data_IF_354833221495
#
_entry.id   IF_354833221495
#
_cell.length_a   1.000
_cell.length_b   1.000
_cell.length_c   1.000
_cell.angle_alpha   90.00
_cell.angle_beta   90.00
_cell.angle_gamma   90.00
#
_symmetry.space_group_name_H-M   'P 1'
#
loop_
_entity.id
_entity.type
_entity.pdbx_description
1 polymer ?
#
# COMPACT_ATOMS: atom_id res chain seq x y z
N UNK A 1 -1.27 8.93 -5.16
CA UNK A 1 -2.68 8.60 -4.45
C UNK A 1 -2.82 7.11 -4.21
N UNK A 2 -3.86 6.46 -3.00
CA UNK A 2 -4.31 5.54 -2.86
C UNK A 2 -3.21 4.96 -2.22
N UNK A 3 -2.32 4.92 -1.90
CA UNK A 3 -1.44 4.19 -1.33
C UNK A 3 -1.99 3.33 -0.10
N UNK A 4 -2.69 4.15 0.91
CA UNK A 4 -2.81 3.36 2.00
C UNK A 4 -4.28 2.51 1.70
N UNK A 5 -4.91 3.10 0.81
CA UNK A 5 -6.38 2.36 0.41
C UNK A 5 -5.55 0.88 -0.06
N UNK A 6 -4.99 1.15 -1.03
CA UNK A 6 -4.55 -0.07 -1.85
C UNK A 6 -3.81 -0.98 -0.34
N UNK A 7 -2.73 -0.49 0.31
CA UNK A 7 -2.20 -1.37 1.68
C UNK A 7 -3.64 -1.92 2.51
N UNK A 8 -4.86 -1.16 2.49
CA UNK A 8 -5.47 -2.26 3.12
C UNK A 8 -6.21 -2.76 2.33
N UNK A 9 -6.47 -2.73 1.44
CA UNK A 9 -7.29 -4.00 0.89
C UNK A 9 -6.71 -4.90 0.86
N UNK A 10 -5.15 -5.23 0.56
CA UNK A 10 -3.87 -6.06 0.58
C UNK A 10 -4.28 -6.52 2.42
N UNK A 11 -3.81 -5.97 2.93
CA UNK A 11 -4.16 -6.70 4.31
C UNK A 11 -5.20 -7.03 4.83
N UNK A 12 -6.20 -6.91 4.30
CA UNK A 12 -7.76 -7.54 4.87
C UNK A 12 -7.86 -8.76 3.93
N UNK A 13 -7.74 -8.73 2.65
CA UNK A 13 -7.31 -10.10 2.21
C UNK A 13 -6.48 -11.16 2.54
N UNK A 14 -5.24 -10.54 2.98
CA UNK A 14 -4.34 -11.44 3.21
C UNK A 14 -4.81 -12.01 4.93
N UNK A 15 -5.29 -10.90 5.89
CA UNK A 15 -5.92 -11.35 7.15
C UNK A 15 -7.31 -12.47 7.28
N UNK A 16 -8.24 -12.34 6.19
CA UNK A 16 -9.20 -13.43 5.52
C UNK A 16 -8.55 -14.40 5.07
N UNK A 17 -7.57 -14.90 4.90
CA UNK A 17 -6.64 -15.94 4.07
C UNK A 17 -6.32 -16.81 5.57
N UNK A 18 -6.60 -16.39 6.77
CA UNK A 18 -5.83 -16.35 7.97
C UNK A 18 -4.13 -16.06 7.98
N UNK A 19 -3.45 -15.13 7.56
CA UNK A 19 -2.22 -14.73 7.17
C UNK A 19 -2.44 -13.50 8.70
N UNK A 20 -1.39 -13.73 9.19
CA UNK A 20 -0.50 -12.60 10.34
C UNK A 20 -0.12 -11.59 9.58
N UNK A 21 -0.97 -10.11 9.83
CA UNK A 21 -0.46 -9.20 8.82
C UNK A 21 0.27 -8.04 9.65
N UNK A 22 1.24 -7.30 9.63
CA UNK A 22 1.62 -6.32 9.77
C UNK A 22 1.24 -5.37 8.44
N UNK A 23 0.27 -3.84 9.21
CA UNK A 23 0.51 -2.65 8.16
C UNK A 23 1.23 -0.91 8.79
N UNK A 24 2.40 -0.65 7.53
CA UNK A 24 2.37 0.46 8.24
C UNK A 24 2.00 1.67 7.13
N UNK A 25 1.45 2.59 7.58
CA UNK A 25 0.95 3.57 6.74
C UNK A 25 1.59 5.22 7.06
N UNK A 26 1.14 6.08 6.69
CA UNK A 26 1.65 7.14 6.55
C UNK A 26 0.78 8.62 5.88
N UNK A 27 0.05 9.75 6.46
CA UNK A 27 0.30 9.87 7.52
C UNK A 27 -1.19 9.25 8.96
N UNK A 28 -1.00 9.48 9.88
CA UNK A 28 -1.92 9.12 10.90
C UNK A 28 -3.08 10.32 11.14
N UNK A 29 -4.00 10.27 11.22
CA UNK A 29 -5.51 10.96 11.67
C UNK A 29 -5.59 11.77 12.68
N UNK A 30 -5.03 10.91 13.94
CA UNK A 30 -5.14 11.14 15.06
C UNK A 30 -3.75 11.02 16.11
N UNK A 31 -3.73 9.82 16.21
CA UNK A 31 -2.96 8.92 16.79
C UNK A 31 -1.72 8.32 16.03
N UNK A 32 -0.71 8.74 16.55
CA UNK A 32 0.69 8.14 16.00
C UNK A 32 0.79 6.40 16.02
N UNK A 33 -0.14 6.11 16.89
CA UNK A 33 -0.30 4.91 16.84
C UNK A 33 -0.54 3.90 15.22
N UNK A 34 -1.95 4.40 14.72
CA UNK A 34 -2.67 4.61 13.61
C UNK A 34 -1.61 4.08 12.80
N UNK A 35 0.25 4.48 12.96
CA UNK A 35 0.59 4.25 11.69
C UNK A 35 0.93 2.69 11.40
N UNK A 36 1.13 1.92 12.62
CA UNK A 36 1.44 0.92 13.03
C UNK A 36 0.57 -0.19 13.17
N UNK A 37 -0.22 -1.29 12.39
CA UNK A 37 -1.46 -2.04 12.53
C UNK A 37 -0.59 -3.22 12.33
N UNK A 38 -1.64 -4.04 13.19
CA UNK A 38 -1.20 -5.63 13.36
C UNK A 38 -2.71 -6.71 13.40
N UNK A 39 -2.75 -7.02 12.14
CA UNK A 39 -4.15 -7.77 12.38
C UNK A 39 -5.32 -6.69 12.10
N UNK A 40 -5.25 -5.53 11.45
CA UNK A 40 -5.65 -4.36 11.15
C UNK A 40 -5.90 -3.49 12.65
N UNK A 41 -5.67 -3.76 14.17
CA UNK A 41 -5.60 -3.39 15.24
C UNK A 41 -4.67 -2.33 15.36
N UNK A 42 -4.45 -0.87 15.70
CA UNK A 42 -3.51 -0.36 16.05
C UNK A 42 -3.10 -0.50 17.08
N UNK A 43 -1.65 -0.59 17.30
CA UNK A 43 -0.59 -1.12 18.68
C UNK A 43 -1.13 0.09 19.68
N UNK A 44 -0.89 -0.52 20.74
CA UNK A 44 -1.00 0.57 21.91
C UNK A 44 0.56 1.37 22.27
N UNK A 45 0.47 2.10 22.99
CA UNK A 45 1.17 3.02 23.65
C UNK A 45 2.59 2.20 24.34
N UNK A 46 2.44 0.99 24.75
CA UNK A 46 3.41 -0.19 25.71
C UNK A 46 4.32 -0.57 24.30
N UNK A 47 3.23 -0.88 23.56
CA UNK A 47 4.38 -1.43 22.20
C UNK A 47 5.12 -0.09 21.29
N UNK A 48 4.27 0.83 21.50
CA UNK A 48 5.40 2.13 20.82
C UNK A 48 6.32 2.03 21.21
N UNK A 49 6.09 2.59 22.53
CA UNK A 49 7.34 3.18 23.68
C UNK A 49 8.14 1.90 23.30
N UNK A 50 8.20 0.73 23.77
CA UNK A 50 9.31 -0.75 23.69
C UNK A 50 10.05 -0.12 22.52
N UNK A 51 9.38 -0.45 21.43
CA UNK A 51 10.03 -0.26 19.88
C UNK A 51 10.71 1.12 20.00
N UNK A 52 10.28 2.50 20.28
CA UNK A 52 11.16 3.66 20.42
C UNK A 52 12.13 3.33 21.16
N UNK A 53 12.15 2.86 22.00
CA UNK A 53 13.40 2.83 22.99
C UNK A 53 14.45 2.10 22.59
N UNK A 54 14.42 0.84 21.66
CA UNK A 54 14.96 -0.32 20.41
C UNK A 54 15.85 0.80 19.74
N UNK A 55 15.02 1.44 18.90
CA UNK A 55 15.44 1.84 17.73
C UNK A 55 16.36 3.64 18.35
N UNK A 56 15.54 4.33 19.17
CA UNK A 56 16.42 5.11 20.27
C UNK A 56 17.73 4.98 20.51
N UNK A 57 18.05 3.38 21.03
CA UNK A 57 19.26 3.07 21.77
C UNK A 57 20.16 2.99 20.15
N UNK A 58 19.78 2.30 19.05
CA UNK A 58 20.47 1.99 17.99
C UNK A 58 20.51 3.67 17.12
N UNK A 59 20.18 4.21 17.54
CA UNK A 59 20.46 5.87 16.51
C UNK A 59 21.22 6.42 17.30
N UNK A 60 21.29 6.34 18.38
CA UNK A 60 22.64 7.22 19.37
C UNK A 60 23.66 6.61 19.35
N UNK A 61 24.04 5.05 18.99
CA UNK A 61 25.11 4.43 18.81
C UNK A 61 25.78 4.74 17.40
N UNK A 62 24.64 4.68 16.44
CA UNK A 62 25.16 5.22 15.06
C UNK A 62 25.60 6.88 15.08
N UNK A 63 24.90 7.84 15.82
CA UNK A 63 25.63 8.83 16.15
C UNK A 63 27.04 9.05 17.15
N UNK A 64 27.11 8.28 17.49
CA UNK A 64 28.48 8.21 18.32
C UNK A 64 29.20 7.80 17.36
N UNK A 65 29.34 7.02 16.38
CA UNK A 65 30.16 6.51 15.05
C UNK A 65 30.59 7.18 14.61
N UNK A 66 29.66 8.84 14.07
CA UNK A 66 29.64 9.77 12.95
C UNK A 66 29.05 10.12 12.19
N UNK A 67 27.88 8.97 12.21
CA UNK A 67 26.75 9.24 11.15
C UNK A 67 25.59 10.30 11.54
N UNK A 68 24.64 10.44 10.54
CA UNK A 68 23.32 11.16 10.97
C UNK A 68 22.19 10.41 11.72
N UNK A 69 22.14 11.40 12.39
CA UNK A 69 20.92 10.82 13.38
C UNK A 69 18.97 10.39 12.10
N UNK A 70 18.67 9.21 12.37
CA UNK A 70 17.70 9.21 11.40
C UNK A 70 16.42 10.52 11.65
N UNK A 71 16.04 10.38 10.20
CA UNK A 71 14.62 11.51 10.31
C UNK A 71 13.49 10.58 10.68
N UNK A 72 12.81 11.86 11.41
CA UNK A 72 11.42 11.48 11.56
C UNK A 72 10.79 9.95 10.96
N UNK A 73 10.55 10.17 9.94
CA UNK A 73 9.77 9.29 8.91
C UNK A 73 11.05 7.91 9.14
N UNK A 74 11.96 7.95 8.87
CA UNK A 74 12.99 6.54 9.39
C UNK A 74 12.87 6.04 10.34
N UNK A 75 12.97 6.81 11.52
CA UNK A 75 12.85 6.10 13.46
C UNK A 75 11.15 5.77 13.17
N UNK A 76 10.13 6.37 12.43
CA UNK A 76 8.64 5.38 12.65
C UNK A 76 9.24 4.00 11.69
N UNK A 77 9.46 4.03 10.40
CA UNK A 77 10.01 3.12 9.98
C UNK A 77 10.44 1.71 10.64
N UNK A 78 11.67 1.86 11.08
CA UNK A 78 12.45 1.33 11.78
C UNK A 78 11.43 0.54 12.89
N UNK A 79 10.92 1.71 13.65
CA UNK A 79 10.14 1.09 14.65
C UNK A 79 9.01 -0.02 13.86
N UNK A 80 8.39 0.34 13.07
CA UNK A 80 7.73 -0.43 12.37
C UNK A 80 8.38 -2.28 12.16
N UNK A 81 9.53 -2.15 11.68
CA UNK A 81 10.35 -3.13 11.39
C UNK A 81 10.43 -3.63 12.34
N UNK A 82 10.72 -2.84 13.61
CA UNK A 82 11.05 -3.94 14.87
C UNK A 82 9.44 -4.69 15.74
N UNK A 83 8.44 -3.71 14.92
CA UNK A 83 7.16 -3.89 16.18
C UNK A 83 6.63 -5.34 15.40
N UNK A 84 6.71 -5.16 13.94
CA UNK A 84 6.54 -6.78 13.22
C UNK A 84 6.94 -7.73 13.19
N UNK A 85 8.53 -7.62 13.65
CA UNK A 85 9.70 -8.52 13.59
C UNK A 85 9.40 -9.46 15.09
N UNK A 86 9.20 -8.27 16.05
CA UNK A 86 8.56 -8.78 17.76
C UNK A 86 7.01 -9.20 17.29
N UNK A 87 6.45 -9.36 16.80
CA UNK A 87 4.70 -9.54 16.40
C UNK A 87 5.12 -11.15 16.35
N UNK A 88 6.12 -11.30 14.57
CA UNK A 88 6.62 -12.45 14.32
C UNK A 88 5.18 -12.73 13.65
N UNK A 89 4.60 -11.34 12.61
CA UNK A 89 3.66 -11.58 11.29
C UNK A 89 4.14 -12.15 9.88
N UNK A 90 3.54 -13.00 9.32
CA UNK A 90 3.84 -13.54 8.02
C UNK A 90 3.77 -12.72 7.08
N UNK A 91 3.33 -11.55 7.22
CA UNK A 91 3.18 -10.39 5.94
C UNK A 91 3.31 -9.27 6.46
N UNK A 92 4.19 -8.09 5.80
CA UNK A 92 3.80 -6.54 6.13
C UNK A 92 3.42 -6.17 5.10
N UNK A 93 2.58 -5.15 4.86
CA UNK A 93 2.14 -4.07 3.60
C UNK A 93 2.88 -2.78 4.59
N UNK A 94 3.44 -2.48 3.38
CA UNK A 94 4.53 -1.09 3.93
C UNK A 94 4.26 0.28 2.47
N UNK A 95 3.45 1.12 3.40
CA UNK A 95 3.23 2.30 2.49
C UNK A 95 4.22 3.38 2.75
N UNK A 96 4.58 3.84 1.44
CA UNK A 96 5.86 4.17 0.96
C UNK A 96 5.54 5.86 1.27
N UNK A 97 6.26 6.76 2.24
CA UNK A 97 5.78 7.51 2.62
C UNK A 97 6.31 8.99 1.45
N UNK A 98 7.11 9.20 0.92
CA UNK A 98 7.43 10.17 -0.16
C UNK A 98 8.23 9.84 -0.95
N UNK A 99 7.68 9.57 -2.67
CA UNK A 99 8.25 9.43 -3.99
C UNK A 99 8.55 7.76 -3.59
N UNK A 100 9.46 7.74 -3.56
CA UNK A 100 10.22 5.63 -3.94
C UNK A 100 11.21 6.05 -3.65
N UNK A 101 12.43 6.66 -4.65
CA UNK A 101 13.75 5.46 -5.21
C UNK A 101 14.31 6.46 -3.59
N UNK A 102 14.09 7.12 -2.82
CA UNK A 102 15.30 7.57 -1.09
C UNK A 102 14.09 7.62 -0.16
N UNK A 103 13.08 7.29 -0.17
CA UNK A 103 11.69 6.76 0.96
C UNK A 103 12.33 5.84 1.93
N UNK A 104 12.64 5.70 2.93
CA UNK A 104 13.21 4.64 3.76
C UNK A 104 12.60 3.13 3.60
N UNK A 105 11.36 2.88 3.24
CA UNK A 105 10.74 1.96 2.85
C UNK A 105 11.29 0.33 1.80
N UNK A 106 12.39 1.69 1.21
CA UNK A 106 13.21 1.01 -0.04
C UNK A 106 14.31 0.33 0.71
N UNK A 107 14.75 0.75 1.76
CA UNK A 107 15.35 -0.52 2.71
C UNK A 107 14.97 -1.91 3.13
N UNK A 108 14.01 -2.19 2.45
CA UNK A 108 13.83 -3.91 2.20
C UNK A 108 13.92 -4.05 1.35
N UNK A 109 15.40 -5.15 1.46
CA UNK A 109 15.84 -5.57 -0.18
C UNK A 109 14.95 -6.91 -0.48
N UNK A 110 14.23 -7.46 -0.32
CA UNK A 110 13.34 -8.75 -0.67
C UNK A 110 11.96 -8.31 -0.99
N UNK A 111 11.00 -7.58 -1.29
CA UNK A 111 9.40 -7.39 -1.14
C UNK A 111 9.26 -8.67 -2.21
N UNK A 112 7.77 -9.08 -2.08
CA UNK A 112 6.93 -9.84 -2.70
C UNK A 112 6.28 -9.58 -3.77
N UNK A 113 6.03 -8.15 -3.99
CA UNK A 113 6.44 -7.34 -4.92
C UNK A 113 5.63 -5.80 -4.67
N UNK A 114 6.11 -5.13 -5.98
CA UNK A 114 5.88 -3.60 -5.39
C UNK A 114 4.45 -3.17 -6.69
N UNK A 115 4.17 -2.00 -5.48
CA UNK A 115 2.73 -1.67 -6.01
C UNK A 115 2.56 0.06 -6.35
N UNK A 116 2.58 0.36 -7.37
CA UNK A 116 2.72 2.23 -8.08
C UNK A 116 0.87 2.02 -8.02
N UNK A 117 0.36 3.15 -7.40
CA UNK A 117 -0.95 3.50 -7.43
C UNK A 117 -1.35 4.74 -8.02
N UNK A 118 -1.99 5.67 -8.71
CA UNK A 118 -1.96 6.50 -9.46
C UNK A 118 -1.35 7.55 -8.76
N UNK A 119 -0.49 8.23 -10.06
CA UNK A 119 0.43 8.98 -10.61
C UNK A 119 -0.36 10.27 -10.54
N UNK A 120 -0.09 11.83 -10.10
CA UNK A 120 -0.39 13.02 -10.75
C UNK A 120 -0.05 14.15 -10.17
N UNK A 121 0.53 14.64 -10.39
CA UNK A 121 1.17 16.41 -10.03
C UNK A 121 0.99 16.57 -8.36
N UNK A 122 1.81 16.37 -7.91
CA UNK A 122 1.52 15.83 -6.76
C UNK A 122 3.35 16.37 -5.98
N UNK A 123 3.54 17.08 -4.98
CA UNK A 123 4.58 17.23 -4.09
C UNK A 123 5.95 17.23 -5.22
N UNK A 124 5.10 18.37 -5.99
CA UNK A 124 5.87 18.92 -7.05
C UNK A 124 7.71 19.63 -6.55
N UNK A 125 7.72 20.26 -6.10
CA UNK A 125 8.82 20.77 -5.11
C UNK A 125 9.68 19.93 -4.80
N UNK A 126 9.59 18.22 -4.67
CA UNK A 126 10.54 17.26 -4.12
C UNK A 126 10.58 16.19 -5.63
N UNK A 127 8.97 15.75 -6.07
CA UNK A 127 9.09 14.62 -6.92
C UNK A 127 9.37 15.51 -8.21
N UNK A 128 9.42 16.87 -8.89
CA UNK A 128 9.77 16.93 -10.53
C UNK A 128 8.47 17.87 -10.59
N UNK A 129 8.58 18.48 -11.70
CA UNK A 129 7.50 18.95 -12.32
C UNK A 129 6.68 18.50 -13.65
N UNK A 130 6.54 17.15 -13.92
CA UNK A 130 5.90 16.35 -14.79
C UNK A 130 5.67 14.86 -14.30
N UNK A 131 4.43 14.54 -14.85
CA UNK A 131 4.14 13.35 -14.58
C UNK A 131 5.18 12.18 -14.47
N UNK A 132 5.96 12.37 -15.64
CA UNK A 132 7.09 11.13 -15.57
C UNK A 132 8.12 11.76 -15.09
N UNK A 133 8.69 12.80 -14.46
CA UNK A 133 9.29 12.79 -13.15
C UNK A 133 8.96 12.27 -12.14
N UNK A 134 7.49 12.58 -11.71
CA UNK A 134 7.40 11.76 -10.45
C UNK A 134 7.30 10.25 -10.73
N UNK A 135 6.72 9.99 -11.66
CA UNK A 135 7.01 8.27 -11.63
C UNK A 135 7.89 7.92 -12.04
N UNK A 136 9.14 8.42 -12.36
CA UNK A 136 10.53 8.06 -12.17
C UNK A 136 11.29 7.84 -10.75
N UNK A 137 10.91 9.05 -9.96
CA UNK A 137 10.98 8.57 -8.97
C UNK A 137 10.52 7.55 -7.58
N UNK A 138 8.91 7.19 -8.56
CA UNK A 138 8.32 6.14 -7.63
C UNK A 138 8.34 4.86 -8.26
N UNK A 139 9.12 4.42 -9.58
CA UNK A 139 9.72 3.58 -9.97
C UNK A 139 10.52 2.87 -9.18
N UNK A 140 11.15 4.40 -8.62
CA UNK A 140 12.83 4.08 -7.33
C UNK A 140 12.39 2.69 -6.59
N UNK A 141 11.16 2.28 -6.00
CA UNK A 141 11.10 0.88 -5.51
C UNK A 141 10.70 0.18 -5.80
N UNK A 142 11.20 -0.72 -7.34
CA UNK A 142 11.26 -1.59 -7.83
C UNK A 142 12.17 -2.00 -8.38
N UNK A 143 12.09 -3.35 -7.42
CA UNK A 143 13.34 -4.55 -6.99
C UNK A 143 13.45 -5.32 -7.89
N UNK A 144 14.82 -5.41 -8.43
CA UNK A 144 15.52 -6.16 -9.48
C UNK A 144 14.29 -7.42 -9.35
N UNK A 145 13.85 -8.12 -10.34
CA UNK A 145 13.40 -9.74 -10.77
C UNK A 145 11.88 -9.74 -9.74
N UNK A 146 11.78 -8.74 -8.72
CA UNK A 146 10.06 -8.64 -8.27
C UNK A 146 9.56 -7.64 -9.02
N UNK A 147 7.79 -8.54 -9.33
CA UNK A 147 6.83 -7.90 -9.62
C UNK A 147 6.61 -6.84 -9.25
N UNK A 148 6.45 -6.18 -10.32
CA UNK A 148 5.49 -4.55 -9.95
C UNK A 148 4.17 -4.64 -10.98
N UNK A 149 3.26 -4.07 -9.73
CA UNK A 149 1.98 -4.40 -10.38
C UNK A 149 1.56 -2.11 -10.23
N UNK A 150 0.87 -2.34 -11.39
CA UNK A 150 0.66 -0.47 -11.49
C UNK A 150 -0.50 0.42 -12.08
N UNK A 151 -0.84 1.09 -11.90
CA UNK A 151 -1.98 2.07 -12.56
C UNK A 151 -1.63 2.55 -13.84
N UNK A 152 -1.91 2.06 -14.99
CA UNK A 152 -1.54 2.75 -16.53
C UNK A 152 -2.43 3.31 -16.92
N UNK A 153 -3.28 3.96 -16.11
CA UNK A 153 -4.24 5.10 -16.43
C UNK A 153 -3.56 6.38 -17.35
N UNK A 154 -2.43 6.55 -16.98
CA UNK A 154 -1.67 7.99 -17.39
C UNK A 154 -0.56 7.24 -18.40
N UNK A 155 -0.73 7.52 -19.17
CA UNK A 155 0.24 6.66 -20.27
C UNK A 155 1.67 7.22 -20.42
N UNK A 156 2.03 8.09 -19.92
CA UNK A 156 3.61 8.72 -19.60
C UNK A 156 4.11 8.31 -18.18
N UNK A 157 3.22 7.86 -17.54
CA UNK A 157 3.50 7.09 -16.29
C UNK A 157 4.27 6.10 -16.32
N UNK A 158 2.48 5.15 -17.05
CA UNK A 158 3.05 3.85 -17.55
C UNK A 158 4.42 3.63 -18.34
N UNK A 159 4.75 4.35 -19.26
CA UNK A 159 6.12 4.06 -20.03
C UNK A 159 6.77 3.49 -18.96
N UNK A 160 7.59 5.13 -18.25
CA UNK A 160 8.43 5.52 -17.06
C UNK A 160 8.39 4.11 -16.58
N UNK A 161 7.44 3.44 -15.96
CA UNK A 161 7.48 2.54 -14.60
C UNK A 161 7.68 1.20 -15.89
N UNK A 162 7.39 0.57 -17.05
CA UNK A 162 7.64 -0.38 -18.00
C UNK A 162 8.99 -0.14 -17.98
N UNK A 163 9.76 0.99 -18.50
CA UNK A 163 11.15 0.83 -19.09
C UNK A 163 11.63 0.20 -17.80
N UNK A 164 11.35 1.11 -16.31
CA UNK A 164 12.48 0.42 -15.41
C UNK A 164 12.08 -1.32 -14.63
N UNK A 165 11.01 -1.35 -15.34
CA UNK A 165 10.58 -3.01 -14.61
C UNK A 165 11.62 -3.90 -15.82
N UNK A 166 11.70 -3.07 -16.84
CA UNK A 166 12.14 -3.85 -17.81
C UNK A 166 13.83 -3.58 -17.60
N UNK A 167 13.94 -2.63 -17.21
CA UNK A 167 15.19 -2.46 -16.75
C UNK A 167 16.23 -3.59 -15.62
N UNK A 168 15.13 -3.68 -14.63
CA UNK A 168 15.34 -4.20 -13.84
C UNK A 168 15.15 -5.99 -13.89
N UNK A 169 14.27 -6.39 -15.37
CA UNK A 169 14.26 -7.62 -15.12
C UNK A 169 13.04 -8.10 -14.29
N UNK A 170 12.24 -7.19 -14.27
CA UNK A 170 10.91 -6.94 -12.96
C UNK A 170 9.29 -7.12 -13.97
N UNK A 171 8.78 -8.44 -13.64
CA UNK A 171 7.80 -8.66 -14.43
C UNK A 171 6.63 -7.55 -13.59
N UNK A 172 6.23 -6.67 -15.27
CA UNK A 172 5.41 -5.82 -14.99
C UNK A 172 3.40 -5.91 -15.53
N UNK A 173 3.00 -5.90 -14.18
CA UNK A 173 1.54 -5.83 -14.49
C UNK A 173 0.87 -4.44 -15.02
N UNK A 174 0.22 -4.35 -15.71
CA UNK A 174 -0.42 -2.48 -15.85
C UNK A 174 -2.22 -3.16 -15.52
N UNK A 175 -2.73 -2.56 -14.76
CA UNK A 175 -4.18 -2.35 -14.09
C UNK A 175 -4.41 -0.81 -15.08
N UNK A 176 -5.45 -0.78 -15.85
CA UNK A 176 -6.75 0.09 -16.12
C UNK A 176 -7.88 0.52 -15.91
N UNK A 177 -8.17 1.37 -15.70
CA UNK A 177 -9.69 2.06 -15.20
C UNK A 177 -10.60 1.06 -16.25
N UNK A 178 -10.50 0.70 -17.64
CA UNK A 178 -11.09 0.14 -18.54
C UNK A 178 -11.21 -1.18 -18.22
N UNK A 179 -10.38 -2.09 -17.60
CA UNK A 179 -10.35 -3.11 -16.96
C UNK A 179 -11.23 -3.26 -15.50
N UNK A 180 -11.90 -2.11 -15.62
CA UNK A 180 -12.67 -2.37 -14.12
C UNK A 180 -14.37 -1.81 -14.80
N UNK A 181 -15.64 -2.43 -14.22
CA UNK A 181 -16.84 -1.81 -14.99
C UNK A 181 -17.33 -1.31 -13.39
N UNK A 182 -18.10 -0.14 -12.96
CA UNK A 182 -19.17 -0.18 -12.10
C UNK A 182 -20.50 -0.17 -12.55
N UNK A 183 -20.91 -1.36 -11.55
CA UNK A 183 -22.56 -1.60 -11.92
C UNK A 183 -23.41 -1.09 -11.23
N UNK A 184 -22.61 -0.87 -9.77
CA UNK A 184 -23.73 -0.32 -8.64
C UNK A 184 -23.00 0.61 -7.97
N UNK A 185 -23.43 1.96 -8.00
CA UNK A 185 -22.59 2.87 -6.90
C UNK A 185 -23.99 3.46 -5.92
N UNK A 186 -23.95 3.49 -4.18
CA UNK A 186 -24.76 3.57 -3.33
C UNK A 186 -24.03 4.30 -2.55
N UNK A 187 -24.46 4.50 -1.31
CA UNK A 187 -24.57 4.85 0.08
C UNK A 187 -23.91 4.11 0.61
N UNK A 188 -24.14 2.45 0.62
CA UNK A 188 -23.42 1.81 1.17
C UNK A 188 -22.45 1.37 0.63
N UNK A 189 -22.07 1.19 -0.92
CA UNK A 189 -20.48 1.03 -1.46
C UNK A 189 -20.59 0.93 -2.80
N UNK A 190 -19.36 0.43 -3.71
CA UNK A 190 -19.79 0.26 -4.93
C UNK A 190 -20.04 -1.20 -5.38
N UNK A 191 -20.50 -1.70 -6.35
CA UNK A 191 -20.49 -2.93 -6.60
C UNK A 191 -19.65 -3.09 -8.29
N UNK A 192 -18.84 -3.43 -8.71
CA UNK A 192 -17.87 -3.55 -9.82
C UNK A 192 -17.12 -5.35 -10.13
N UNK A 193 -17.22 -5.05 -11.34
CA UNK A 193 -16.74 -6.19 -11.79
C UNK A 193 -14.75 -5.46 -12.15
N UNK A 194 -14.20 -6.72 -12.06
CA UNK A 194 -13.25 -6.78 -12.63
C UNK A 194 -12.47 -7.65 -14.06
N UNK A 195 -12.58 -7.05 -15.17
CA UNK A 195 -12.50 -7.85 -16.38
C UNK A 195 -11.20 -8.45 -16.82
N UNK A 196 -10.95 -9.46 -16.20
CA UNK A 196 -9.50 -10.37 -16.91
C UNK A 196 -10.43 -11.51 -16.18
N UNK A 197 -9.19 -12.50 -16.70
CA UNK A 197 -9.30 -14.16 -16.93
C UNK A 197 -9.41 -14.66 -16.03
N UNK A 198 -8.56 -14.18 -14.80
CA UNK A 198 -8.53 -14.77 -13.27
C UNK A 198 -10.24 -14.66 -12.66
N UNK A 199 -10.30 -13.24 -12.50
CA UNK A 199 -11.47 -12.70 -11.85
C UNK A 199 -13.03 -12.99 -12.91
N UNK A 200 -12.83 -13.93 -14.12
CA UNK A 200 -13.91 -13.92 -14.52
C UNK A 200 -15.15 -14.24 -14.28
N UNK A 201 -16.21 -13.61 -14.67
CA UNK A 201 -17.78 -12.97 -14.00
C UNK A 201 -17.87 -12.97 -12.43
N UNK A 202 -16.67 -12.27 -12.08
CA UNK A 202 -16.88 -12.15 -10.47
C UNK A 202 -17.31 -10.74 -10.42
N UNK A 203 -18.38 -10.64 -9.12
CA UNK A 203 -18.97 -9.17 -8.82
C UNK A 203 -18.38 -8.85 -7.67
N UNK A 204 -17.38 -7.68 -7.68
CA UNK A 204 -16.48 -7.28 -5.85
C UNK A 204 -17.79 -6.28 -5.24
N UNK A 205 -17.30 -6.34 -4.29
CA UNK A 205 -18.20 -4.89 -3.36
C UNK A 205 -17.11 -4.38 -2.79
N UNK A 206 -17.16 -3.04 -2.51
CA UNK A 206 -16.20 -2.28 -1.50
C UNK A 206 -17.04 -1.76 -0.87
N UNK A 207 -16.85 -1.03 0.63
CA UNK A 207 -17.52 -0.39 1.56
C UNK A 207 -17.03 1.10 1.34
N UNK A 208 -17.20 1.28 0.48
CA UNK A 208 -16.57 3.11 0.16
C UNK A 208 -17.83 3.50 -1.30
N UNK A 209 -17.64 4.97 -1.18
CA UNK A 209 -18.48 5.44 -1.98
C UNK A 209 -17.93 6.35 -3.50
N UNK A 210 -16.53 6.53 -2.89
CA UNK A 210 -15.55 7.16 -3.89
C UNK A 210 -15.15 5.73 -5.12
N UNK A 211 -15.24 6.67 -6.09
CA UNK A 211 -15.09 5.92 -7.64
C UNK A 211 -13.71 5.02 -8.01
N UNK A 212 -12.39 6.59 -6.99
CA UNK A 212 -11.11 5.94 -7.06
C UNK A 212 -10.91 4.75 -6.32
N UNK A 213 -11.77 4.29 -5.58
CA UNK A 213 -11.31 3.34 -4.57
C UNK A 213 -11.45 1.94 -5.24
N UNK A 214 -12.17 2.22 -6.57
CA UNK A 214 -12.41 0.79 -7.48
C UNK A 214 -10.95 0.45 -7.73
N UNK A 215 -10.45 1.53 -8.69
CA UNK A 215 -9.29 1.69 -8.70
C UNK A 215 -8.02 0.86 -7.80
N UNK A 216 -7.94 1.35 -6.74
CA UNK A 216 -7.27 1.10 -5.61
C UNK A 216 -7.80 -0.38 -5.17
N UNK A 217 -8.67 -1.01 -4.90
CA UNK A 217 -9.30 -2.28 -5.26
C UNK A 217 -8.53 -3.67 -6.29
N UNK A 218 -8.85 -2.92 -7.63
CA UNK A 218 -8.27 -3.65 -8.46
C UNK A 218 -7.14 -4.03 -8.26
N UNK A 219 -5.95 -2.81 -8.23
CA UNK A 219 -4.61 -2.86 -7.85
C UNK A 219 -4.35 -4.04 -6.82
N UNK A 220 -4.94 -4.13 -6.01
CA UNK A 220 -4.63 -5.23 -4.40
C UNK A 220 -5.46 -6.27 -5.05
N UNK A 221 -6.34 -6.45 -5.99
CA UNK A 221 -7.17 -7.61 -6.83
C UNK A 221 -5.71 -8.09 -7.48
N UNK A 222 -4.81 -7.40 -8.46
CA UNK A 222 -4.06 -7.52 -9.39
C UNK A 222 -2.73 -8.21 -8.61
N UNK A 223 -2.56 -7.55 -7.54
CA UNK A 223 -1.44 -7.95 -6.89
C UNK A 223 -1.55 -9.47 -5.99
N UNK A 224 -2.84 -9.84 -5.36
CA UNK A 224 -3.48 -11.29 -5.04
C UNK A 224 -3.40 -12.25 -6.00
N UNK A 225 -3.70 -12.35 -7.06
CA UNK A 225 -2.94 -12.45 -8.57
C UNK A 225 -2.10 -13.08 -8.84
N UNK A 226 -1.03 -11.79 -8.55
CA UNK A 226 0.32 -11.99 -9.34
C UNK A 226 0.75 -13.17 -8.46
N UNK A 227 0.46 -13.12 -7.21
CA UNK A 227 0.74 -13.60 -5.76
C UNK A 227 0.72 -14.91 -5.62
N UNK A 228 -0.08 -15.34 -6.41
CA UNK A 228 -1.10 -16.73 -6.03
C UNK A 228 -0.03 -18.06 -6.02
N UNK A 229 1.15 -18.01 -6.17
CA UNK A 229 2.36 -19.17 -6.09
C UNK A 229 3.37 -19.18 -4.81
N UNK A 230 2.74 -17.58 -4.43
CA UNK A 230 3.52 -17.27 -2.90
C UNK A 230 2.45 -17.39 -1.89
N UNK A 231 1.56 -16.74 -1.83
CA UNK A 231 0.03 -16.90 -1.06
C UNK A 231 -0.80 -17.90 -1.38
N UNK A 232 -1.32 -18.19 -0.41
CA UNK A 232 -2.66 -19.41 -0.87
C UNK A 232 -4.24 -18.62 -0.10
N UNK A 233 -4.45 -17.73 -1.11
CA UNK A 233 -5.86 -17.27 -1.11
C UNK A 233 -6.79 -17.80 -1.90
N UNK A 234 -8.11 -18.28 -1.56
CA UNK A 234 -9.23 -18.55 -2.11
C UNK A 234 -9.98 -17.01 -2.81
N UNK A 235 -10.92 -17.80 -3.65
CA UNK A 235 -11.58 -16.79 -4.14
C UNK A 235 -13.14 -16.40 -3.09
N UNK A 236 -13.30 -17.11 -2.59
CA UNK A 236 -14.32 -16.58 -1.64
C UNK A 236 -13.43 -15.58 -0.47
N UNK A 237 -12.41 -16.09 -0.05
CA UNK A 237 -11.38 -15.10 1.29
C UNK A 237 -11.05 -13.49 0.43
N UNK A 238 -10.84 -14.27 -0.77
CA UNK A 238 -10.43 -13.05 -1.86
C UNK A 238 -11.62 -11.79 -1.75
N UNK A 239 -12.57 -12.18 -2.43
CA UNK A 239 -14.27 -11.27 -1.90
C UNK A 239 -14.62 -10.67 -0.93
N UNK A 240 -14.72 -11.80 0.70
CA UNK A 240 -14.87 -11.38 1.91
C UNK A 240 -13.70 -10.34 2.41
N UNK A 241 -12.53 -10.41 1.95
CA UNK A 241 -11.61 -9.96 2.66
C UNK A 241 -11.73 -7.80 1.71
N UNK A 242 -11.57 -7.95 0.30
CA UNK A 242 -12.05 -6.69 0.00
C UNK A 242 -13.53 -6.63 0.59
N UNK A 243 -14.90 -6.92 0.43
CA UNK A 243 -15.67 -6.26 1.01
C UNK A 243 -15.91 -6.08 2.29
N UNK A 244 -14.77 -6.73 3.11
CA UNK A 244 -14.54 -6.39 4.95
C UNK A 244 -13.77 -5.21 5.06
N UNK A 245 -12.60 -4.61 3.85
CA UNK A 245 -12.08 -4.09 3.95
C UNK A 245 -12.37 -2.27 4.84
N UNK A 246 -12.17 -1.85 5.45
CA UNK A 246 -12.08 -0.71 6.77
C UNK A 246 -10.65 -0.07 6.30
N UNK A 247 -11.29 1.43 5.65
CA UNK A 247 -10.18 2.46 6.05
C UNK A 247 -10.28 4.21 6.25
N UNK A 248 -9.98 4.60 7.38
CA UNK A 248 -10.99 5.59 7.56
C UNK A 248 -10.43 6.97 7.10
N UNK A 249 -11.15 7.97 6.88
CA UNK A 249 -10.59 9.10 6.08
C UNK A 249 -10.87 9.05 4.59
N UNK A 250 -11.78 8.58 3.93
CA UNK A 250 -11.56 8.47 2.96
C UNK A 250 -13.44 8.35 2.14
N UNK A 251 -13.89 9.40 2.08
CA UNK A 251 -15.13 9.55 1.93
C UNK A 251 -15.98 8.79 2.85
N UNK A 252 -15.53 8.95 4.26
CA UNK A 252 -16.24 8.37 5.65
C UNK A 252 -17.57 8.78 5.74
N UNK A 253 -18.89 7.94 5.79
CA UNK A 253 -19.31 9.00 6.58
C UNK A 253 -19.54 8.49 7.92
N UNK A 254 -19.26 9.99 8.76
CA UNK A 254 -18.99 9.44 10.27
C UNK A 254 -19.86 9.45 11.15
N UNK A 255 -21.06 10.88 10.25
CA UNK A 255 -22.90 10.89 10.63
C UNK A 255 -23.62 11.22 9.89
N UNK A 256 -24.84 11.13 9.87
CA UNK A 256 -25.91 11.31 8.97
C UNK A 256 -25.28 13.10 8.37
N UNK A 257 -25.16 12.90 7.19
CA UNK A 257 -24.87 14.56 6.12
C UNK A 257 -23.26 14.65 6.72
N UNK A 258 -22.51 14.15 7.07
CA UNK A 258 -20.72 14.32 7.55
C UNK A 258 -20.29 13.13 7.31
N UNK A 259 -19.23 13.70 5.60
CA UNK A 259 -18.28 12.87 5.57
C UNK A 259 -16.68 13.54 5.76
N UNK A 260 -15.93 12.54 5.88
CA UNK A 260 -14.44 13.05 5.70
C UNK A 260 -13.83 12.55 4.81
N UNK A 261 -13.02 12.80 3.91
CA UNK A 261 -12.31 12.85 3.09
C UNK A 261 -10.26 13.09 3.25
#
# INVERSE_FOLDING_TARGET
NGKGSTCAFLTSVLREAGYSCGLFTSPHLVEINERFQINEVNIDNDTFLKAFEKVKVLADELVAEGSYHPTYFEMLFLMGMVIFADAGVDYVTLETGLGGRMDATTAVENPVACVITSISLDHMQYLGDTVAKIAGEKAGIIVPGVPVIYDGNDPDAAEVIRARAEELGSPAYEVKRSDTEVLRNTSAGIDFAFRNEYYKDMVFSIPFIAKYQVMNSALALKTIEVLQNVISVSMNQIHVGIAGTRWQGRMETVLPGVIVD
#
